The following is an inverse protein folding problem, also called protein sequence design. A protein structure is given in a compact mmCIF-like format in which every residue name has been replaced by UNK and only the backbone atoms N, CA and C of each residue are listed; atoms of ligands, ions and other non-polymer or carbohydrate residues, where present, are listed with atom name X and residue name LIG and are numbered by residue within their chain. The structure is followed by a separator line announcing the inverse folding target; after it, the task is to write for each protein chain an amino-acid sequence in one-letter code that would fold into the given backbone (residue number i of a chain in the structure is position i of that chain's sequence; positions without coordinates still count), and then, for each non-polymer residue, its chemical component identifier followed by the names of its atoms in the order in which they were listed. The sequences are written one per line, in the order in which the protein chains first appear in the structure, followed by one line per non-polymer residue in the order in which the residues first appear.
data_IF_951429534707
#
_entry.id   IF_951429534707
#
_cell.length_a   1.000
_cell.length_b   1.000
_cell.length_c   1.000
_cell.angle_alpha   90.00
_cell.angle_beta   90.00
_cell.angle_gamma   90.00
#
_symmetry.space_group_name_H-M   'P 1'
#
loop_
_entity.id
_entity.type
_entity.pdbx_description
1 polymer ?
#
# COMPACT_ATOMS: atom_id res chain seq x y z
N UNK A 1 -12.95 -1.33 4.16
CA UNK A 1 -12.01 -0.60 3.35
C UNK A 1 -12.31 -1.65 1.63
N UNK A 2 -12.59 -0.90 1.11
CA UNK A 2 -12.81 -1.66 -0.82
C UNK A 2 -11.56 -1.63 -1.32
N UNK A 3 -10.99 -3.01 -2.23
CA UNK A 3 -9.91 -2.91 -2.66
C UNK A 3 -10.55 -3.74 -4.39
N UNK A 4 -10.12 -2.48 -5.32
CA UNK A 4 -9.83 -3.00 -6.22
C UNK A 4 -8.69 -3.10 -7.35
N UNK A 5 -8.37 -4.40 -7.78
CA UNK A 5 -7.51 -4.60 -8.70
C UNK A 5 -7.61 -4.83 -10.05
N UNK A 6 -7.24 -4.02 -10.76
CA UNK A 6 -6.95 -4.11 -12.04
C UNK A 6 -5.88 -5.09 -12.71
N UNK A 7 -5.56 -5.29 -13.99
CA UNK A 7 -4.76 -5.92 -15.00
C UNK A 7 -4.71 -5.41 -16.41
N UNK A 8 -3.35 -5.78 -16.89
CA UNK A 8 -3.55 -4.85 -18.03
C UNK A 8 -2.14 -5.45 -18.35
N UNK A 9 -2.15 -6.17 -19.91
CA UNK A 9 -0.84 -7.00 -20.67
C UNK A 9 -0.45 -8.51 -19.99
N UNK A 10 -1.27 -8.86 -18.70
CA UNK A 10 -0.59 -9.83 -18.48
C UNK A 10 -1.07 -11.39 -18.11
N UNK A 11 0.01 -12.45 -18.45
CA UNK A 11 -0.60 -14.24 -18.33
C UNK A 11 -1.09 -14.27 -17.04
N UNK A 12 -1.90 -15.08 -16.20
CA UNK A 12 -2.02 -15.49 -15.36
C UNK A 12 -2.88 -14.20 -14.72
N UNK A 13 -3.46 -13.36 -15.44
CA UNK A 13 -3.93 -12.28 -14.52
C UNK A 13 -4.59 -12.73 -13.57
N UNK A 14 -5.57 -13.60 -13.07
CA UNK A 14 -6.45 -13.92 -12.51
C UNK A 14 -5.88 -14.55 -10.80
N UNK A 15 -4.73 -15.30 -11.05
CA UNK A 15 -4.08 -15.97 -10.20
C UNK A 15 -3.22 -14.53 -9.43
N UNK A 16 -2.55 -13.50 -10.57
CA UNK A 16 -1.89 -12.12 -9.52
C UNK A 16 -2.89 -11.37 -9.21
N UNK A 17 -4.17 -11.11 -9.87
CA UNK A 17 -5.31 -10.26 -8.93
C UNK A 17 -5.87 -10.93 -7.32
N UNK A 18 -5.33 -12.70 -7.40
CA UNK A 18 -5.69 -13.13 -6.15
C UNK A 18 -4.51 -12.92 -5.07
N UNK A 19 -3.40 -13.07 -5.54
CA UNK A 19 -2.08 -12.89 -5.21
C UNK A 19 -2.11 -11.32 -4.46
N UNK A 20 -2.71 -10.60 -4.87
CA UNK A 20 -2.10 -8.81 -4.45
C UNK A 20 -3.34 -8.82 -3.71
N UNK A 21 -4.74 -9.58 -3.76
CA UNK A 21 -5.95 -9.21 -2.69
C UNK A 21 -5.28 -9.54 -1.73
N UNK A 22 -5.13 -10.98 -1.83
CA UNK A 22 -4.55 -11.72 -0.07
C UNK A 22 -3.26 -10.88 0.29
N UNK A 23 -2.46 -10.15 -0.46
CA UNK A 23 -1.07 -9.50 0.48
C UNK A 23 -1.40 -7.85 0.63
N UNK A 24 -2.58 -7.34 -0.01
CA UNK A 24 -3.06 -5.91 0.27
C UNK A 24 -4.01 -6.21 1.75
N UNK A 25 -4.55 -7.08 1.60
CA UNK A 25 -5.91 -7.72 2.71
C UNK A 25 -4.99 -8.01 3.72
N UNK A 26 -4.16 -8.32 4.01
CA UNK A 26 -2.81 -8.76 5.01
C UNK A 26 -2.51 -7.98 5.43
N UNK A 27 -1.85 -6.90 4.87
CA UNK A 27 -0.95 -5.69 5.01
C UNK A 27 -1.81 -4.75 5.46
N UNK A 28 -2.89 -4.08 4.82
CA UNK A 28 -3.78 -3.57 5.29
C UNK A 28 -4.93 -3.58 6.84
N UNK A 29 -5.49 -4.92 6.70
CA UNK A 29 -6.64 -5.14 7.00
C UNK A 29 -6.95 -4.32 8.23
N UNK A 30 -6.03 -4.37 9.44
CA UNK A 30 -6.25 -3.91 10.65
C UNK A 30 -5.75 -2.40 10.67
N UNK A 31 -5.92 -1.54 9.59
CA UNK A 31 -6.14 -0.32 8.85
C UNK A 31 -7.72 0.14 8.58
N UNK A 32 -8.25 -0.52 8.37
CA UNK A 32 -9.52 -0.40 7.36
C UNK A 32 -10.48 0.32 8.56
N UNK A 33 -10.11 0.99 9.50
CA UNK A 33 -10.74 2.13 10.23
C UNK A 33 -10.75 3.55 9.31
N UNK A 34 -9.07 3.16 9.23
CA UNK A 34 -8.66 4.34 8.34
C UNK A 34 -8.16 4.50 6.68
N UNK A 35 -8.41 3.32 5.87
CA UNK A 35 -8.43 3.41 4.81
C UNK A 35 -9.37 2.69 4.11
N UNK A 36 -9.96 4.03 3.47
CA UNK A 36 -11.01 4.41 2.79
C UNK A 36 -11.31 3.01 1.13
N UNK A 37 -10.14 3.46 0.54
CA UNK A 37 -10.40 2.41 -0.88
C UNK A 37 -8.68 2.05 -1.10
N UNK A 38 -8.26 0.93 -1.95
CA UNK A 38 -7.25 0.80 -2.45
C UNK A 38 -7.70 0.09 -3.86
N UNK A 39 -6.45 0.94 -4.78
CA UNK A 39 -6.99 1.11 -6.10
C UNK A 39 -5.29 0.37 -6.75
N UNK A 40 -5.21 -0.89 -6.93
CA UNK A 40 -4.00 -1.35 -7.70
C UNK A 40 -4.19 -1.58 -8.90
N UNK A 41 -2.50 -1.51 -10.06
CA UNK A 41 -3.15 -1.74 -10.93
C UNK A 41 -1.68 -2.04 -11.59
N UNK A 42 -1.97 -3.87 -11.95
CA UNK A 42 -0.85 -4.49 -12.32
C UNK A 42 -0.57 -4.49 -14.07
N UNK A 43 0.96 -4.17 -14.28
CA UNK A 43 0.72 -4.56 -15.75
C UNK A 43 1.98 -4.30 -16.13
N UNK A 44 2.23 -4.55 -17.25
CA UNK A 44 3.50 -5.43 -18.29
C UNK A 44 3.35 -4.04 -19.02
N UNK A 45 4.74 -3.08 -18.89
CA UNK A 45 5.05 -1.65 -19.61
C UNK A 45 5.75 -2.12 -21.30
N UNK A 46 6.14 -3.39 -21.16
CA UNK A 46 6.80 -3.75 -22.01
C UNK A 46 6.81 -4.78 -22.86
N UNK A 47 5.70 -5.33 -22.50
CA UNK A 47 5.06 -6.75 -23.55
C UNK A 47 5.80 -7.89 -23.38
N UNK A 48 6.37 -8.37 -24.72
CA UNK A 48 7.07 -9.60 -24.61
C UNK A 48 8.63 -9.18 -24.33
N UNK A 49 9.12 -8.43 -24.40
CA UNK A 49 10.50 -8.07 -24.80
C UNK A 49 11.16 -8.40 -23.12
N UNK A 50 10.24 -8.22 -22.00
CA UNK A 50 11.07 -9.06 -20.80
C UNK A 50 11.76 -7.88 -20.32
N UNK A 51 12.76 -7.99 -19.03
CA UNK A 51 13.39 -7.16 -18.70
C UNK A 51 12.39 -6.42 -17.39
N UNK A 52 12.78 -5.56 -16.96
CA UNK A 52 12.29 -5.09 -15.18
C UNK A 52 10.97 -4.42 -15.97
N UNK A 53 9.99 -5.25 -16.56
CA UNK A 53 8.92 -4.50 -17.05
C UNK A 53 7.35 -4.20 -16.42
N UNK A 54 7.19 -4.88 -15.31
CA UNK A 54 6.22 -5.68 -14.47
C UNK A 54 6.05 -4.47 -13.35
N UNK A 55 4.84 -3.52 -13.68
CA UNK A 55 4.37 -2.33 -12.88
C UNK A 55 3.40 -2.54 -12.16
N UNK A 56 3.65 -2.44 -10.92
CA UNK A 56 2.57 -2.34 -9.30
C UNK A 56 2.58 -1.21 -9.46
N UNK A 57 0.97 -0.16 -8.87
CA UNK A 57 1.01 0.69 -8.56
C UNK A 57 -0.71 0.76 -7.48
N UNK A 58 0.01 1.34 -6.53
CA UNK A 58 -1.54 1.14 -5.35
C UNK A 58 -1.72 2.58 -5.47
N UNK A 59 -2.73 3.13 -5.10
CA UNK A 59 -3.07 4.59 -4.38
C UNK A 59 -4.58 4.13 -3.70
N UNK A 60 -3.73 4.31 -2.16
CA UNK A 60 -4.69 4.11 -0.91
C UNK A 60 -5.38 5.30 -0.44
N UNK A 61 -6.50 5.56 -0.45
CA UNK A 61 -7.13 6.53 -0.22
C UNK A 61 -7.84 6.88 1.64
N UNK A 62 -6.61 6.97 2.14
CA UNK A 62 -7.36 7.66 3.41
C UNK A 62 -8.00 8.73 3.76
N UNK A 63 -8.83 9.07 4.96
CA UNK A 63 -9.83 10.11 5.21
C UNK A 63 -9.28 11.14 4.98
N UNK A 64 -7.78 11.83 4.98
CA UNK A 64 -7.29 13.15 4.99
C UNK A 64 -6.07 13.16 4.55
N UNK A 65 -5.68 11.82 3.06
CA UNK A 65 -4.85 12.26 2.53
C UNK A 65 -4.97 10.46 1.73
N UNK A 66 -3.99 10.98 0.27
CA UNK A 66 -3.66 9.73 -0.40
C UNK A 66 -2.48 9.09 -0.38
N UNK A 67 -2.11 8.20 -0.41
CA UNK A 67 -0.42 7.65 -0.65
C UNK A 67 -0.62 6.66 -2.16
N UNK A 68 0.23 6.96 -2.93
CA UNK A 68 0.66 6.56 -4.32
C UNK A 68 1.47 5.85 -3.97
N UNK A 69 1.38 4.32 -4.20
CA UNK A 69 3.23 4.20 -4.38
C UNK A 69 3.36 3.02 -5.90
N UNK A 70 4.49 2.98 -6.19
CA UNK A 70 4.76 2.08 -7.26
C UNK A 70 5.95 1.32 -7.14
N UNK A 71 5.86 -0.08 -7.85
CA UNK A 71 6.95 -1.30 -7.69
C UNK A 71 6.98 -1.78 -9.28
N UNK A 72 8.51 -1.67 -9.68
CA UNK A 72 8.96 -2.31 -10.63
C UNK A 72 10.31 -3.25 -10.58
N UNK A 73 9.40 -4.58 -11.57
CA UNK A 73 10.39 -5.65 -11.67
C UNK A 73 10.36 -6.62 -12.74
N UNK A 74 11.09 -7.95 -12.61
CA UNK A 74 11.07 -8.61 -13.73
C UNK A 74 9.53 -9.57 -13.01
N UNK A 75 9.14 -9.98 -12.10
CA UNK A 75 8.39 -11.36 -11.58
C UNK A 75 7.28 -10.51 -10.73
N UNK A 76 6.35 -10.10 -11.32
CA UNK A 76 5.35 -9.52 -10.61
C UNK A 76 4.74 -9.95 -9.50
N UNK A 77 4.80 -11.37 -8.82
CA UNK A 77 5.17 -11.52 -7.71
C UNK A 77 5.37 -11.29 -6.41
N UNK A 78 7.15 -10.97 -6.94
CA UNK A 78 7.99 -10.34 -6.09
C UNK A 78 7.52 -8.73 -6.21
N UNK A 79 7.25 -8.35 -7.23
CA UNK A 79 6.85 -6.83 -7.16
C UNK A 79 5.63 -6.57 -6.26
N UNK A 80 4.69 -7.24 -6.15
CA UNK A 80 3.64 -7.28 -5.59
C UNK A 80 3.87 -7.26 -3.85
N UNK A 81 5.11 -8.11 -3.23
CA UNK A 81 5.21 -8.94 -2.66
C UNK A 81 5.92 -7.45 -2.00
N UNK A 82 6.77 -6.70 -2.41
CA UNK A 82 7.62 -6.12 -2.29
C UNK A 82 7.13 -4.61 -1.89
N UNK A 83 5.89 -4.50 -3.38
CA UNK A 83 5.03 -3.18 -2.95
C UNK A 83 3.98 -3.67 -1.31
N UNK A 84 3.99 -4.16 -1.09
CA UNK A 84 2.89 -4.81 0.23
C UNK A 84 3.68 -4.22 1.64
N UNK A 85 5.03 -4.49 1.28
CA UNK A 85 6.04 -4.32 2.42
C UNK A 85 6.36 -2.86 2.66
N UNK A 86 6.75 -2.02 1.35
CA UNK A 86 6.66 -0.64 1.78
C UNK A 86 5.17 -0.38 1.63
N UNK A 87 4.35 -0.55 1.45
CA UNK A 87 2.81 -0.35 1.67
C UNK A 87 2.98 0.05 3.23
N UNK A 88 3.32 -1.02 3.87
CA UNK A 88 3.28 -1.50 5.48
C UNK A 88 3.90 -0.28 6.21
N UNK A 89 5.14 -0.23 5.99
CA UNK A 89 5.90 0.98 6.35
C UNK A 89 4.93 2.07 6.04
N UNK A 90 5.08 2.94 5.13
CA UNK A 90 4.67 3.66 4.85
C UNK A 90 3.38 4.04 5.21
N UNK A 91 2.66 3.49 5.54
CA UNK A 91 0.85 3.71 6.21
C UNK A 91 1.14 3.74 7.69
N UNK A 92 1.93 3.16 8.41
CA UNK A 92 2.27 2.69 9.64
C UNK A 92 3.14 4.64 10.08
N UNK A 93 4.13 4.82 9.10
CA UNK A 93 4.65 6.13 9.51
C UNK A 93 3.48 7.42 9.16
N UNK A 94 2.75 7.29 8.31
CA UNK A 94 1.57 8.50 8.12
C UNK A 94 0.26 8.61 9.18
N UNK A 95 0.54 7.15 9.93
CA UNK A 95 -0.63 7.02 10.74
C UNK A 95 0.32 7.68 11.90
N UNK A 96 1.35 7.85 12.34
CA UNK A 96 2.45 7.67 13.30
C UNK A 96 2.24 9.63 13.55
N UNK A 97 2.46 10.15 12.39
CA UNK A 97 2.34 11.70 12.13
C UNK A 97 1.11 11.86 12.71
N UNK A 98 0.11 11.81 11.94
CA UNK A 98 -1.47 11.91 12.20
C UNK A 98 -1.95 11.62 13.77
N UNK A 99 -1.18 10.96 14.63
CA UNK A 99 -1.58 10.87 16.18
C UNK A 99 -0.60 12.07 16.48
N UNK A 100 0.56 12.43 16.40
CA UNK A 100 1.16 13.12 16.75
C UNK A 100 0.41 14.66 16.16
N UNK A 101 0.13 14.93 15.38
CA UNK A 101 -0.38 16.12 14.88
C UNK A 101 -1.72 16.14 15.81
N UNK A 102 -2.84 15.25 15.49
CA UNK A 102 -3.97 15.24 17.02
C UNK A 102 -3.58 15.65 17.85
N UNK A 103 -3.07 14.80 18.79
CA UNK A 103 -2.32 15.37 20.16
C UNK A 103 -1.82 16.70 20.11
N UNK A 104 -1.05 17.54 19.62
CA UNK A 104 -0.72 18.66 19.05
C UNK A 104 -1.69 19.69 19.18
N UNK A 105 -2.61 19.40 18.23
CA UNK A 105 -3.60 20.70 17.97
C UNK A 105 -4.99 20.38 19.16
N UNK A 106 -4.67 19.03 20.13
CA UNK A 106 -5.86 19.20 21.14
C UNK A 106 -4.96 19.63 21.87
N UNK A 107 -3.84 20.04 22.62
CA UNK A 107 -3.28 20.35 23.63
C UNK A 107 -3.05 19.36 24.65
N UNK A 108 -3.13 18.03 24.05
CA UNK A 108 -3.09 16.73 25.16
C UNK A 108 -1.32 16.42 25.54
N UNK A 109 -1.11 16.14 26.54
CA UNK A 109 0.30 15.73 26.58
C UNK A 109 0.74 14.46 26.37
N UNK A 110 2.20 14.04 25.56
CA UNK A 110 2.33 12.46 25.47
C UNK A 110 2.29 11.66 26.48
N UNK A 111 1.98 10.72 26.82
CA UNK A 111 2.58 9.90 28.13
C UNK A 111 4.21 9.78 28.15
N UNK A 112 4.79 9.99 29.22
CA UNK A 112 6.46 9.66 28.74
C UNK A 112 6.65 8.31 28.29
N UNK A 113 6.48 7.44 27.86
CA UNK A 113 6.72 6.34 27.75
C UNK A 113 6.54 6.28 26.20
N UNK A 114 5.12 6.84 25.88
CA UNK A 114 5.21 7.44 24.13
C UNK A 114 6.24 7.74 23.92
N UNK A 115 6.71 9.36 24.32
CA UNK A 115 7.43 10.29 23.63
C UNK A 115 8.92 9.61 23.97
N UNK A 116 9.00 8.81 24.46
CA UNK A 116 10.39 7.83 24.66
C UNK A 116 10.66 7.27 23.29
N UNK A 117 9.37 6.72 22.72
CA UNK A 117 9.55 5.79 21.47
C UNK A 117 9.90 6.32 20.16
N UNK A 118 9.51 7.85 20.22
CA UNK A 118 9.47 8.50 18.45
C UNK A 118 11.08 8.62 18.41
#
# INVERSE_FOLDING_TARGET
MEIQIKTSGLPAAKKLRAHANDRIRATLGRFGHIVQSVSVRLSDINGPRGGADKLCRIVIQMKTRSLVLEELGVDMRRVIDRLADRVQHNVCRQLEQLVRLDLQLSGARLPISITRQS
#
